data_IF_109872288352
#
_entry.id   IF_109872288352
#
_cell.length_a   1.000
_cell.length_b   1.000
_cell.length_c   1.000
_cell.angle_alpha   90.00
_cell.angle_beta   90.00
_cell.angle_gamma   90.00
#
_symmetry.space_group_name_H-M   'P 1'
#
loop_
_entity.id
_entity.type
_entity.pdbx_description
1 polymer ?
#
# COMPACT_ATOMS: atom_id res chain seq x y z
N UNK A 1 -19.62 3.30 15.55
CA UNK A 1 -19.23 2.23 16.53
C UNK A 1 -18.11 1.63 16.03
N UNK A 2 -16.80 1.85 17.03
CA UNK A 2 -15.44 1.84 16.56
C UNK A 2 -14.92 0.75 17.25
N UNK A 3 -14.89 -0.59 16.63
CA UNK A 3 -14.52 -1.83 17.06
C UNK A 3 -13.32 -2.03 16.86
N UNK A 4 -12.49 -1.30 16.87
CA UNK A 4 -11.40 -1.97 15.75
C UNK A 4 -9.73 -0.65 16.17
N UNK A 5 -9.42 -0.66 17.51
CA UNK A 5 -8.26 0.22 17.68
C UNK A 5 -8.43 0.08 19.54
N UNK A 6 -8.94 -0.54 20.63
CA UNK A 6 -8.64 -0.82 21.70
C UNK A 6 -8.49 -2.01 21.60
N UNK A 7 -7.22 -2.12 22.22
CA UNK A 7 -6.48 -3.17 22.77
C UNK A 7 -7.45 -4.24 23.98
N UNK A 8 -8.24 -4.70 24.17
CA UNK A 8 -8.85 -5.35 25.69
C UNK A 8 -7.93 -6.50 26.05
N UNK A 9 -7.51 -6.01 27.20
CA UNK A 9 -6.70 -6.75 28.06
C UNK A 9 -7.52 -8.26 28.59
N UNK A 10 -7.25 -9.02 28.51
CA UNK A 10 -8.27 -10.47 29.47
C UNK A 10 -7.33 -11.00 30.19
N UNK A 11 -8.39 -11.62 30.54
CA UNK A 11 -7.77 -12.95 31.95
C UNK A 11 -7.23 -13.97 31.07
N UNK A 12 -5.71 -14.46 31.33
CA UNK A 12 -5.35 -14.51 32.44
C UNK A 12 -3.88 -13.64 31.78
N UNK A 13 -3.95 -12.14 31.48
CA UNK A 13 -2.62 -11.38 30.65
C UNK A 13 -2.11 -10.37 31.65
N UNK A 14 -0.97 -10.47 31.83
CA UNK A 14 0.39 -9.29 33.00
C UNK A 14 0.66 -8.23 32.19
N UNK A 15 -0.07 -7.14 32.81
CA UNK A 15 0.15 -6.05 32.68
C UNK A 15 1.53 -5.11 33.44
N UNK A 16 2.61 -4.27 33.09
CA UNK A 16 3.74 -3.86 34.49
C UNK A 16 2.43 -2.83 35.76
N UNK A 17 1.20 -3.11 35.35
CA UNK A 17 0.62 -2.62 36.18
C UNK A 17 -0.51 -3.53 37.67
N UNK A 18 0.11 -4.81 37.17
CA UNK A 18 -0.58 -6.25 37.65
C UNK A 18 -0.99 -7.01 36.64
N UNK A 19 -1.81 -8.25 37.44
CA UNK A 19 -2.40 -8.93 36.31
C UNK A 19 -4.15 -8.87 36.27
N UNK A 20 -4.59 -8.95 35.55
CA UNK A 20 -5.99 -9.15 35.59
C UNK A 20 -6.53 -9.74 36.00
N UNK A 21 -7.86 -9.93 36.59
CA UNK A 21 -8.53 -10.72 37.55
C UNK A 21 -9.97 -10.71 37.42
N UNK A 22 -10.23 -12.01 37.21
CA UNK A 22 -12.13 -12.10 37.30
C UNK A 22 -12.74 -10.88 38.33
N UNK A 23 -13.22 -9.84 37.56
CA UNK A 23 -14.54 -9.52 38.54
C UNK A 23 -15.64 -10.30 39.10
N UNK A 24 -15.92 -10.90 38.36
CA UNK A 24 -16.80 -11.58 38.65
C UNK A 24 -17.43 -12.84 38.02
N UNK A 25 -18.17 -14.21 38.00
CA UNK A 25 -18.16 -15.29 37.67
C UNK A 25 -17.38 -16.53 37.62
N UNK A 26 -17.49 -17.08 36.65
CA UNK A 26 -16.14 -18.19 36.40
C UNK A 26 -15.99 -18.05 34.86
N UNK A 27 -14.44 -18.06 34.26
CA UNK A 27 -14.26 -18.30 32.85
C UNK A 27 -14.80 -19.70 32.35
N UNK A 28 -15.12 -20.07 32.96
CA UNK A 28 -15.64 -21.67 32.52
C UNK A 28 -17.62 -21.67 31.69
N UNK A 29 -17.83 -20.35 32.44
CA UNK A 29 -19.44 -19.90 32.16
C UNK A 29 -19.34 -18.87 30.90
N UNK A 30 -18.22 -18.70 29.93
CA UNK A 30 -18.48 -18.02 28.91
C UNK A 30 -18.76 -19.07 27.60
N UNK A 31 -19.93 -18.60 27.04
CA UNK A 31 -20.12 -19.24 26.34
C UNK A 31 -19.34 -18.97 25.12
N UNK A 32 -19.49 -20.99 24.38
CA UNK A 32 -19.10 -20.72 23.08
C UNK A 32 -18.64 -20.20 21.94
N UNK A 33 -17.66 -19.38 21.34
CA UNK A 33 -18.08 -19.09 20.06
C UNK A 33 -18.36 -19.79 18.87
N UNK A 34 -19.25 -18.95 18.54
CA UNK A 34 -20.40 -19.38 17.56
C UNK A 34 -19.43 -19.61 16.12
N UNK A 35 -20.00 -20.70 15.56
CA UNK A 35 -18.91 -21.76 14.10
C UNK A 35 -19.62 -20.30 13.12
N UNK A 36 -20.18 -19.79 13.03
CA UNK A 36 -20.32 -18.82 11.98
C UNK A 36 -19.96 -17.70 11.96
N UNK A 37 -19.05 -17.19 13.35
CA UNK A 37 -17.81 -16.21 13.66
C UNK A 37 -16.42 -16.82 13.45
N UNK A 38 -16.30 -18.18 13.76
CA UNK A 38 -14.76 -18.95 12.97
C UNK A 38 -15.15 -19.03 11.64
N UNK A 39 -16.14 -19.38 11.05
CA UNK A 39 -15.83 -19.12 9.34
C UNK A 39 -15.60 -17.97 8.94
N UNK A 40 -16.10 -17.09 9.14
CA UNK A 40 -15.87 -15.43 9.56
C UNK A 40 -14.40 -14.93 9.36
N UNK A 41 -13.89 -15.63 10.52
CA UNK A 41 -12.59 -15.15 10.91
C UNK A 41 -11.88 -16.11 9.99
N UNK A 42 -11.96 -17.17 9.49
CA UNK A 42 -11.20 -17.92 8.90
C UNK A 42 -11.21 -17.66 7.69
N UNK A 43 -11.92 -17.18 6.91
CA UNK A 43 -12.17 -16.65 5.38
C UNK A 43 -12.17 -15.25 5.29
N UNK A 44 -11.52 -14.14 6.42
CA UNK A 44 -10.67 -13.02 6.50
C UNK A 44 -9.45 -13.64 6.51
N UNK A 45 -8.82 -14.22 7.50
CA UNK A 45 -7.34 -14.92 7.12
C UNK A 45 -6.86 -15.35 6.13
N UNK A 46 -8.05 -16.44 5.05
CA UNK A 46 -7.41 -16.60 4.17
C UNK A 46 -7.77 -15.49 2.65
N UNK A 47 -8.07 -14.21 2.86
CA UNK A 47 -8.26 -13.00 1.88
C UNK A 47 -6.92 -12.46 2.08
N UNK A 48 -6.44 -12.30 3.20
CA UNK A 48 -5.19 -11.72 3.65
C UNK A 48 -4.11 -12.64 3.08
N UNK A 49 -4.24 -13.99 3.28
CA UNK A 49 -3.36 -14.96 2.25
C UNK A 49 -3.21 -14.65 1.02
N UNK A 50 -4.52 -14.41 0.48
CA UNK A 50 -4.33 -14.45 -0.97
C UNK A 50 -4.05 -13.50 -1.56
N UNK A 51 -4.11 -12.39 -0.59
CA UNK A 51 -3.19 -11.31 -1.49
C UNK A 51 -1.36 -11.06 -1.61
N UNK A 52 -1.25 -12.25 -0.80
CA UNK A 52 0.45 -12.86 -1.01
C UNK A 52 0.34 -13.87 -1.28
N UNK A 53 -0.26 -14.39 -2.26
CA UNK A 53 -0.04 -15.27 -3.39
C UNK A 53 1.18 -15.13 -4.32
N UNK A 54 2.53 -15.33 -3.34
CA UNK A 54 3.54 -14.63 -4.94
C UNK A 54 3.49 -15.83 -5.64
N UNK A 55 2.92 -15.40 -7.31
CA UNK A 55 3.77 -15.97 -8.15
C UNK A 55 5.02 -16.27 -8.26
N UNK A 56 5.70 -17.11 -8.10
CA UNK A 56 6.83 -17.41 -8.35
C UNK A 56 7.10 -17.79 -10.07
N UNK A 57 7.86 -17.34 -10.76
CA UNK A 57 8.03 -17.42 -12.10
C UNK A 57 9.08 -18.47 -12.46
N UNK A 58 9.14 -19.61 -12.33
CA UNK A 58 10.30 -20.69 -12.76
C UNK A 58 11.37 -20.60 -13.41
N UNK A 59 11.02 -19.85 -14.69
CA UNK A 59 11.64 -19.29 -15.73
C UNK A 59 11.22 -18.14 -16.56
N UNK A 60 12.42 -17.38 -15.71
CA UNK A 60 12.25 -15.51 -17.05
C UNK A 60 12.17 -15.70 -18.00
N UNK A 61 11.41 -15.61 -19.20
CA UNK A 61 11.58 -15.55 -20.72
C UNK A 61 12.40 -13.94 -20.91
N UNK A 62 13.46 -13.61 -20.95
CA UNK A 62 14.42 -12.75 -21.48
C UNK A 62 14.05 -12.15 -22.52
N UNK A 63 12.87 -11.51 -22.57
CA UNK A 63 12.95 -10.57 -23.85
C UNK A 63 13.71 -9.82 -24.07
N UNK A 64 14.36 -9.50 -25.43
CA UNK A 64 15.61 -8.95 -25.72
C UNK A 64 16.29 -7.76 -25.35
N UNK A 65 17.24 -7.17 -26.33
CA UNK A 65 18.03 -6.14 -25.31
C UNK A 65 17.62 -4.50 -25.19
N UNK A 66 16.17 -4.18 -25.49
CA UNK A 66 15.47 -3.11 -25.78
C UNK A 66 14.28 -2.84 -24.65
N UNK A 67 14.36 -2.80 -23.33
CA UNK A 67 13.47 -2.49 -22.75
C UNK A 67 13.00 -1.44 -23.12
N UNK A 68 11.51 -0.64 -23.52
CA UNK A 68 10.88 0.34 -23.07
C UNK A 68 10.77 1.53 -21.91
N UNK A 69 10.94 2.79 -21.65
CA UNK A 69 10.95 3.19 -20.30
C UNK A 69 9.87 3.32 -19.39
N UNK A 70 8.82 3.09 -19.94
CA UNK A 70 7.80 2.56 -19.15
C UNK A 70 7.95 0.87 -18.47
N UNK A 71 7.95 0.44 -19.13
CA UNK A 71 8.67 -1.40 -18.95
C UNK A 71 9.69 -0.86 -17.55
N UNK A 72 10.76 -0.59 -17.81
CA UNK A 72 11.87 -0.35 -17.02
C UNK A 72 11.37 0.71 -15.47
N UNK A 73 9.88 1.56 -16.08
CA UNK A 73 9.52 2.05 -14.56
C UNK A 73 8.83 0.74 -13.99
N UNK A 74 8.01 0.62 -14.28
CA UNK A 74 6.92 -0.82 -13.45
C UNK A 74 7.77 -1.69 -13.13
N UNK A 75 9.12 -1.76 -13.21
CA UNK A 75 10.09 -2.68 -12.81
C UNK A 75 10.48 -2.11 -11.60
N UNK A 76 10.83 -0.93 -11.76
CA UNK A 76 11.83 -0.01 -10.72
C UNK A 76 10.73 0.30 -9.88
N UNK A 77 9.16 0.39 -9.79
CA UNK A 77 8.22 0.57 -8.96
C UNK A 77 8.39 -0.53 -8.07
N UNK A 78 8.64 -1.73 -8.86
CA UNK A 78 8.55 -3.00 -7.78
C UNK A 78 9.56 -3.10 -6.93
N UNK A 79 10.53 -2.61 -7.25
CA UNK A 79 11.93 -2.89 -6.07
C UNK A 79 11.26 -1.72 -5.27
N UNK A 80 11.09 -0.98 -5.14
CA UNK A 80 10.80 0.42 -4.15
C UNK A 80 11.55 1.35 -4.27
N UNK A 81 11.23 2.28 -3.69
CA UNK A 81 11.92 3.82 -3.71
C UNK A 81 12.25 4.22 -2.40
N UNK A 82 13.34 4.39 -2.01
CA UNK A 82 13.84 5.10 -0.95
C UNK A 82 13.81 6.46 -0.85
N UNK A 83 14.49 6.93 0.65
CA UNK A 83 13.86 8.06 0.80
C UNK A 83 14.12 9.36 -0.06
N UNK A 84 15.86 8.94 -0.34
CA UNK A 84 16.59 9.87 -0.99
C UNK A 84 16.13 10.32 -2.47
N UNK A 85 15.45 9.61 -2.66
CA UNK A 85 14.96 9.49 -4.53
C UNK A 85 13.66 9.54 -4.83
N UNK A 86 12.83 9.97 -3.78
CA UNK A 86 11.51 9.93 -4.10
C UNK A 86 10.91 10.74 -5.32
N UNK A 87 11.32 12.20 -4.91
CA UNK A 87 10.61 13.09 -5.72
C UNK A 87 11.37 12.98 -7.03
N UNK A 88 12.57 12.51 -7.11
CA UNK A 88 13.35 12.48 -8.52
C UNK A 88 12.57 11.26 -9.15
N UNK A 89 11.93 10.20 -9.00
CA UNK A 89 11.17 9.50 -9.24
C UNK A 89 10.14 9.68 -9.73
N UNK A 90 9.38 10.11 -8.55
CA UNK A 90 7.89 10.77 -9.19
C UNK A 90 8.47 11.42 -10.39
N UNK A 91 9.31 12.72 -10.41
CA UNK A 91 9.34 13.40 -11.53
C UNK A 91 9.29 12.85 -12.55
N UNK A 92 10.53 11.52 -12.73
CA UNK A 92 10.72 10.61 -13.86
C UNK A 92 9.38 10.13 -14.04
N UNK A 93 8.90 9.39 -13.52
CA UNK A 93 7.54 8.25 -13.25
C UNK A 93 6.60 9.05 -14.18
N UNK A 94 6.37 10.71 -13.55
CA UNK A 94 5.25 10.76 -14.01
C UNK A 94 4.77 11.23 -15.84
N UNK A 95 6.66 11.72 -15.98
CA UNK A 95 7.27 12.17 -17.19
C UNK A 95 6.95 11.10 -18.60
N UNK A 96 7.43 10.07 -17.74
CA UNK A 96 7.31 8.91 -18.49
C UNK A 96 5.94 8.16 -18.84
N UNK A 97 4.76 8.37 -18.18
CA UNK A 97 3.51 8.10 -18.40
C UNK A 97 2.86 8.99 -19.40
N UNK A 98 2.95 10.37 -19.18
CA UNK A 98 2.53 11.17 -19.88
C UNK A 98 3.55 11.64 -21.87
N UNK A 99 4.33 10.73 -21.54
CA UNK A 99 5.12 10.85 -23.14
C UNK A 99 4.96 9.39 -23.81
N UNK A 100 3.82 8.29 -22.93
CA UNK A 100 3.52 7.18 -23.57
C UNK A 100 2.09 7.55 -23.42
N UNK A 101 1.55 8.56 -23.71
CA UNK A 101 0.31 9.53 -23.69
C UNK A 101 -0.86 8.44 -22.31
N UNK A 102 -0.57 8.35 -21.62
CA UNK A 102 -1.39 8.17 -20.50
C UNK A 102 -2.48 9.11 -20.15
N UNK A 103 -3.63 8.98 -20.06
CA UNK A 103 -4.54 10.06 -18.97
C UNK A 103 -3.99 10.94 -18.13
N UNK A 104 -4.27 12.32 -17.39
CA UNK A 104 -3.70 12.81 -16.79
C UNK A 104 -4.40 12.14 -15.31
N UNK A 105 -5.34 11.82 -15.35
CA UNK A 105 -6.20 11.73 -14.19
C UNK A 105 -5.54 10.37 -13.48
N UNK A 106 -5.39 9.33 -14.78
CA UNK A 106 -4.67 8.09 -14.67
C UNK A 106 -3.72 8.13 -14.29
N UNK A 107 -2.79 8.78 -14.54
CA UNK A 107 -1.19 9.01 -13.86
C UNK A 107 -1.47 9.49 -12.85
N UNK A 108 -2.15 10.29 -12.23
CA UNK A 108 -2.63 10.79 -10.86
C UNK A 108 -3.09 9.85 -9.63
N UNK A 109 -3.53 9.16 -10.12
CA UNK A 109 -4.37 7.75 -8.89
C UNK A 109 -3.26 6.72 -8.61
N UNK A 110 -2.20 7.00 -10.14
CA UNK A 110 -1.02 5.70 -10.35
C UNK A 110 -0.08 6.09 -9.40
N UNK A 111 0.01 7.35 -8.87
CA UNK A 111 1.44 8.25 -8.61
C UNK A 111 1.19 8.13 -6.75
N UNK A 112 0.03 8.36 -6.75
CA UNK A 112 -1.19 8.02 -4.90
C UNK A 112 -0.60 7.03 -4.22
N UNK A 113 -1.14 5.91 -5.68
CA UNK A 113 -0.87 4.41 -5.43
C UNK A 113 0.33 3.66 -5.29
N UNK A 114 1.75 4.26 -6.23
CA UNK A 114 2.72 4.10 -5.73
C UNK A 114 3.61 5.05 -4.51
N UNK A 115 3.03 5.93 -4.18
CA UNK A 115 3.43 6.71 -2.76
C UNK A 115 3.36 5.75 -1.49
N UNK A 116 1.80 5.54 -1.73
CA UNK A 116 1.24 4.32 -0.56
C UNK A 116 2.23 3.35 -0.01
N UNK A 117 1.84 2.50 -1.20
CA UNK A 117 2.53 0.97 -1.41
C UNK A 117 3.92 0.55 -1.76
N UNK A 118 4.81 1.62 -2.50
CA UNK A 118 6.04 1.23 -2.97
C UNK A 118 7.11 2.33 -2.73
N UNK A 119 6.59 3.18 -1.67
CA UNK A 119 7.61 4.60 -1.18
C UNK A 119 7.70 4.36 0.20
N UNK A 120 9.29 4.31 0.47
CA UNK A 120 9.31 4.50 2.28
C UNK A 120 10.84 5.07 2.16
N UNK A 121 10.48 6.23 3.36
CA UNK A 121 8.85 6.83 4.09
C UNK A 121 8.34 7.48 3.15
N UNK A 122 6.49 7.08 2.71
CA UNK A 122 6.23 7.79 2.10
C UNK A 122 5.80 9.59 2.38
N UNK A 123 5.90 9.85 0.73
CA UNK A 123 5.78 11.30 1.11
C UNK A 123 4.41 11.97 1.20
N UNK A 124 4.23 12.81 2.15
CA UNK A 124 3.47 13.45 2.78
C UNK A 124 2.16 14.01 1.83
N UNK A 125 1.26 14.35 1.92
CA UNK A 125 0.37 14.52 1.10
C UNK A 125 0.24 16.30 0.19
N UNK A 126 1.14 17.24 0.88
CA UNK A 126 1.49 18.09 0.38
C UNK A 126 2.76 18.41 -0.62
N UNK A 127 3.71 17.13 -0.56
CA UNK A 127 4.64 17.29 -0.64
C UNK A 127 4.64 16.88 -2.37
N UNK A 128 3.77 15.24 -2.31
CA UNK A 128 3.19 14.86 -3.38
C UNK A 128 2.06 16.15 -4.54
N UNK A 129 1.82 16.82 -4.17
CA UNK A 129 0.49 17.36 -4.46
C UNK A 129 1.51 18.61 -5.16
N UNK A 130 2.57 18.89 -4.64
CA UNK A 130 3.53 20.20 -4.84
C UNK A 130 4.04 19.07 -6.41
N UNK A 131 4.81 18.42 -5.81
CA UNK A 131 5.17 17.57 -7.33
C UNK A 131 4.12 17.35 -8.37
N UNK A 132 3.08 16.64 -8.53
CA UNK A 132 2.47 16.24 -9.01
C UNK A 132 2.27 17.93 -9.89
N UNK A 133 1.43 18.86 -9.75
CA UNK A 133 1.13 20.56 -9.72
C UNK A 133 2.47 20.95 -10.63
N UNK A 134 3.85 20.72 -10.15
CA UNK A 134 4.12 20.94 -10.98
C UNK A 134 5.09 20.58 -11.88
N UNK A 135 4.56 19.27 -11.62
CA UNK A 135 4.71 18.27 -13.93
C UNK A 135 3.79 19.39 -14.24
N UNK A 136 2.36 18.85 -14.34
CA UNK A 136 0.97 19.31 -14.85
C UNK A 136 1.18 20.49 -15.38
N UNK A 137 1.55 21.90 -14.78
CA UNK A 137 1.95 23.13 -15.01
C UNK A 137 2.62 23.11 -16.34
N UNK A 138 4.05 22.05 -16.28
CA UNK A 138 5.22 22.17 -17.42
C UNK A 138 4.90 21.18 -18.06
N UNK A 139 3.95 20.38 -18.72
CA UNK A 139 3.35 19.90 -19.40
C UNK A 139 2.43 20.40 -20.53
N UNK A 140 1.44 20.97 -19.71
CA UNK A 140 0.75 22.33 -20.43
C UNK A 140 1.34 23.44 -20.99
N UNK A 141 2.16 23.89 -20.41
CA UNK A 141 2.92 24.83 -20.84
C UNK A 141 3.79 24.17 -22.45
N UNK A 142 3.87 22.90 -22.58
CA UNK A 142 5.06 21.82 -23.32
C UNK A 142 3.60 21.71 -24.42
N UNK A 143 2.87 21.39 -24.55
CA UNK A 143 1.25 21.18 -25.08
C UNK A 143 0.99 22.49 -25.76
N UNK A 144 1.30 23.64 -25.66
CA UNK A 144 0.36 24.69 -25.68
C UNK A 144 -0.81 25.49 -25.52
N UNK A 145 -1.41 24.73 -24.57
CA UNK A 145 -2.91 25.17 -24.27
C UNK A 145 -2.73 26.02 -22.69
N UNK A 146 -2.62 27.22 -23.18
CA UNK A 146 -2.96 28.08 -22.06
C UNK A 146 -4.23 28.15 -21.59
#
# INVERSE_FOLDING_TARGET
>A
MDVLGSKVMAVPSQTEKGAYRVKSGKISDIAELPRWFLEVMAQHDRQKQRSNESFTVTSPTRYGNGKGRTIQLLEEVIQGVGEGERNAFFTRAFGTLLRANMDIEAAIKLMLDWNAHYVQPPLGKNELHSVLKSIISRENKKKGCD
#
